data_IF_854852551383
#
_entry.id   IF_854852551383
#
_cell.length_a   1.000
_cell.length_b   1.000
_cell.length_c   1.000
_cell.angle_alpha   90.00
_cell.angle_beta   90.00
_cell.angle_gamma   90.00
#
_symmetry.space_group_name_H-M   'P 1'
#
loop_
_entity.id
_entity.type
_entity.pdbx_description
1 polymer ?
#
# COMPACT_ATOMS: atom_id res chain seq x y z
N UNK A 1 12.83 -23.21 -0.10
CA UNK A 1 11.34 -22.21 0.85
C UNK A 1 12.43 -21.95 2.19
N UNK A 2 12.17 -20.84 2.34
CA UNK A 2 12.58 -19.59 3.79
C UNK A 2 12.04 -20.40 5.28
N UNK A 3 12.70 -20.13 5.83
CA UNK A 3 12.77 -20.37 7.24
C UNK A 3 11.84 -19.38 7.62
N UNK A 4 10.47 -19.86 9.04
CA UNK A 4 9.69 -18.84 9.86
C UNK A 4 10.88 -17.44 10.06
N UNK A 5 12.12 -18.17 10.85
CA UNK A 5 12.99 -17.03 11.23
C UNK A 5 13.94 -17.19 11.04
N UNK A 6 14.91 -16.30 10.81
CA UNK A 6 16.76 -16.55 10.15
C UNK A 6 17.35 -15.78 10.70
N UNK A 7 18.68 -16.12 10.97
CA UNK A 7 20.02 -15.06 11.74
C UNK A 7 20.19 -14.29 10.22
N UNK A 8 20.76 -13.49 10.58
CA UNK A 8 21.95 -12.72 9.71
C UNK A 8 22.58 -13.36 9.01
N UNK A 9 23.12 -14.49 9.45
CA UNK A 9 23.81 -15.15 7.78
C UNK A 9 22.92 -15.98 7.17
N UNK A 10 21.46 -15.71 7.41
CA UNK A 10 20.61 -16.46 6.09
C UNK A 10 20.20 -18.12 6.92
N UNK A 11 21.13 -18.42 7.99
CA UNK A 11 20.58 -19.82 8.73
C UNK A 11 19.41 -19.83 9.48
N UNK A 12 18.34 -20.54 9.30
CA UNK A 12 17.18 -20.57 10.25
C UNK A 12 17.87 -20.56 12.02
N UNK A 13 16.40 -19.42 12.49
CA UNK A 13 16.79 -19.47 13.96
C UNK A 13 16.27 -20.49 14.53
N UNK A 14 17.10 -20.81 15.55
CA UNK A 14 16.53 -21.63 16.66
C UNK A 14 15.59 -21.14 17.68
N UNK A 15 14.91 -20.30 17.54
CA UNK A 15 14.45 -18.88 18.58
C UNK A 15 12.81 -19.06 18.22
N UNK A 16 11.91 -19.35 19.09
CA UNK A 16 10.94 -19.87 19.12
C UNK A 16 10.01 -18.71 18.55
N UNK A 17 8.88 -19.31 17.61
CA UNK A 17 8.03 -18.36 17.55
C UNK A 17 6.61 -19.27 17.92
N UNK A 18 5.52 -18.61 17.94
CA UNK A 18 4.42 -19.22 18.50
C UNK A 18 4.10 -20.91 17.90
N UNK A 19 3.76 -20.13 17.05
CA UNK A 19 3.81 -22.31 16.19
C UNK A 19 4.75 -22.61 15.58
N UNK A 20 5.86 -22.42 15.38
CA UNK A 20 7.32 -22.83 15.11
C UNK A 20 8.29 -22.88 16.22
N UNK A 21 8.28 -23.62 17.08
CA UNK A 21 9.04 -23.39 18.26
C UNK A 21 10.87 -23.33 17.89
N UNK A 22 11.17 -24.01 16.58
CA UNK A 22 12.27 -24.05 16.18
C UNK A 22 12.56 -22.92 15.29
N UNK A 23 11.59 -22.10 14.54
CA UNK A 23 11.75 -21.25 13.84
C UNK A 23 11.96 -21.90 12.41
N UNK A 24 12.29 -22.88 11.94
CA UNK A 24 13.22 -23.43 10.97
C UNK A 24 12.63 -23.97 9.48
N UNK A 25 10.84 -24.03 9.62
CA UNK A 25 9.83 -24.63 8.91
C UNK A 25 9.22 -22.97 7.91
N UNK A 26 8.91 -23.35 6.90
CA UNK A 26 7.88 -22.25 6.12
C UNK A 26 6.79 -22.53 6.46
N UNK A 27 6.04 -21.23 8.11
CA UNK A 27 5.19 -21.57 8.13
C UNK A 27 4.17 -20.09 8.53
N UNK A 28 3.82 -19.80 9.42
CA UNK A 28 2.66 -18.58 8.92
C UNK A 28 3.44 -17.33 9.10
N UNK A 29 4.74 -17.14 9.84
CA UNK A 29 5.42 -16.45 9.95
C UNK A 29 5.93 -16.29 7.96
N UNK A 30 6.87 -16.89 7.29
CA UNK A 30 7.11 -16.93 6.18
C UNK A 30 6.30 -17.03 5.36
N UNK A 31 5.15 -17.25 5.67
CA UNK A 31 3.92 -17.55 4.26
C UNK A 31 3.66 -16.14 3.54
N UNK A 32 3.87 -14.82 4.04
CA UNK A 32 4.06 -14.10 3.26
C UNK A 32 4.99 -13.60 2.62
N UNK A 33 6.36 -14.98 2.80
CA UNK A 33 7.20 -13.75 1.85
C UNK A 33 6.96 -13.97 0.26
N UNK A 34 6.48 -15.07 -0.17
CA UNK A 34 6.66 -15.04 -1.95
C UNK A 34 5.54 -13.48 -2.31
N UNK A 35 4.85 -13.30 -1.47
CA UNK A 35 3.26 -11.85 -1.80
C UNK A 35 4.39 -11.10 -1.65
N UNK A 36 5.08 -11.29 -0.91
CA UNK A 36 6.21 -9.81 -0.66
C UNK A 36 6.99 -9.58 -1.54
N UNK A 37 7.46 -10.47 -2.07
CA UNK A 37 8.68 -10.44 -3.19
C UNK A 37 8.20 -10.47 -4.89
N UNK A 38 6.76 -10.77 -4.72
CA UNK A 38 5.79 -10.50 -5.72
C UNK A 38 5.62 -8.76 -5.96
N UNK A 39 5.24 -8.60 -5.24
CA UNK A 39 4.99 -7.04 -5.06
C UNK A 39 6.73 -6.59 -5.52
N UNK A 40 7.33 -6.58 -5.33
CA UNK A 40 8.63 -6.29 -5.60
C UNK A 40 8.74 -6.28 -7.14
N UNK A 41 8.62 -7.30 -7.50
CA UNK A 41 8.58 -8.00 -8.48
C UNK A 41 7.97 -6.94 -9.25
N UNK A 42 6.30 -6.48 -9.15
CA UNK A 42 5.39 -6.26 -10.08
C UNK A 42 5.66 -4.49 -9.87
N UNK A 43 6.09 -4.24 -8.83
CA UNK A 43 6.17 -3.00 -8.65
C UNK A 43 7.46 -2.38 -9.64
N UNK A 44 8.60 -2.94 -9.42
CA UNK A 44 9.94 -2.53 -9.56
C UNK A 44 10.66 -3.36 -10.70
N UNK A 45 10.16 -4.23 -11.20
CA UNK A 45 10.37 -5.04 -12.48
C UNK A 45 11.80 -5.97 -11.72
N UNK A 46 12.12 -5.53 -10.35
CA UNK A 46 13.29 -6.37 -9.51
C UNK A 46 13.64 -7.94 -10.12
N UNK A 47 14.81 -8.46 -11.03
CA UNK A 47 15.39 -9.24 -11.71
C UNK A 47 15.50 -11.12 -10.69
N UNK A 48 15.96 -10.38 -9.51
CA UNK A 48 16.33 -11.46 -8.24
C UNK A 48 14.88 -11.51 -7.73
N UNK A 49 14.14 -10.80 -7.39
CA UNK A 49 12.75 -10.85 -6.87
C UNK A 49 12.05 -11.86 -8.21
N UNK A 50 11.98 -11.65 -9.28
CA UNK A 50 11.27 -12.56 -10.43
C UNK A 50 12.30 -14.13 -10.63
N UNK A 51 13.15 -14.02 -10.09
CA UNK A 51 13.74 -15.46 -9.88
C UNK A 51 13.40 -16.51 -8.64
N UNK A 52 13.46 -15.42 -7.75
CA UNK A 52 12.71 -15.94 -6.24
C UNK A 52 11.00 -16.24 -6.68
N UNK A 53 10.38 -15.96 -7.01
CA UNK A 53 8.65 -15.73 -7.31
C UNK A 53 8.22 -16.82 -8.28
N UNK A 54 9.56 -16.95 -9.26
CA UNK A 54 9.32 -17.99 -10.34
C UNK A 54 9.91 -19.70 -9.59
N UNK A 55 10.89 -19.86 -8.79
CA UNK A 55 10.95 -20.91 -8.18
C UNK A 55 9.81 -21.20 -7.25
N UNK A 56 9.32 -19.83 -6.46
CA UNK A 56 8.05 -20.51 -5.56
C UNK A 56 6.92 -20.58 -6.73
N UNK A 57 6.85 -20.05 -7.70
CA UNK A 57 5.70 -20.32 -8.42
C UNK A 57 5.58 -22.33 -9.12
N UNK A 58 7.04 -22.35 -9.46
CA UNK A 58 7.76 -23.73 -9.74
C UNK A 58 7.58 -25.06 -8.71
N UNK A 59 7.65 -24.26 -7.93
CA UNK A 59 7.92 -25.76 -6.47
C UNK A 59 6.37 -25.95 -6.32
N UNK A 60 5.11 -25.29 -6.79
CA UNK A 60 3.78 -25.21 -6.30
C UNK A 60 3.41 -26.03 -7.96
N UNK A 61 3.64 -25.60 -8.70
CA UNK A 61 3.30 -26.30 -10.20
C UNK A 61 4.17 -27.83 -10.33
N UNK A 62 5.16 -27.80 -9.57
CA UNK A 62 6.18 -29.06 -10.17
C UNK A 62 6.01 -30.19 -9.57
N UNK A 63 6.36 -29.39 -8.20
CA UNK A 63 6.90 -30.27 -6.85
C UNK A 63 5.12 -31.21 -6.11
N UNK A 64 4.60 -30.12 -5.66
CA UNK A 64 2.77 -30.21 -5.57
C UNK A 64 1.79 -30.80 -6.12
N UNK A 65 2.26 -30.56 -7.49
CA UNK A 65 1.26 -30.50 -8.79
C UNK A 65 -0.19 -29.89 -8.72
N UNK A 66 0.06 -28.84 -7.99
CA UNK A 66 -0.84 -27.31 -8.19
C UNK A 66 -1.38 -26.59 -6.90
N UNK A 67 -2.08 -26.04 -7.31
CA UNK A 67 -2.68 -24.83 -6.13
C UNK A 67 -3.48 -25.90 -5.06
N UNK A 68 -3.99 -26.52 -5.29
CA UNK A 68 -5.44 -27.31 -4.75
C UNK A 68 -4.22 -28.28 -3.90
N UNK A 69 -3.12 -28.55 -3.55
CA UNK A 69 -2.25 -29.48 -2.84
C UNK A 69 -1.33 -28.33 -1.59
N UNK A 70 -1.84 -27.30 -1.94
CA UNK A 70 -0.94 -26.70 -0.80
C UNK A 70 -1.33 -26.78 0.39
N UNK A 71 -0.12 -26.71 1.50
CA UNK A 71 -0.99 -26.80 3.11
C UNK A 71 0.26 -25.81 3.59
N UNK A 72 -0.41 -26.09 4.67
CA UNK A 72 0.10 -24.41 5.90
C UNK A 72 1.21 -24.74 6.73
N UNK A 73 2.44 -25.29 6.02
CA UNK A 73 3.46 -26.07 6.52
C UNK A 73 4.45 -26.53 5.67
N UNK A 74 5.56 -26.35 5.62
CA UNK A 74 6.93 -26.84 4.52
C UNK A 74 7.86 -27.07 5.55
N UNK A 75 8.88 -28.20 5.98
CA UNK A 75 10.03 -27.96 5.95
C UNK A 75 11.14 -27.29 4.75
N UNK A 76 12.02 -27.00 5.09
CA UNK A 76 12.52 -26.60 4.01
C UNK A 76 13.25 -27.28 2.74
N UNK A 77 13.27 -28.20 2.68
CA UNK A 77 13.32 -29.61 1.92
C UNK A 77 11.98 -29.46 0.79
N UNK A 78 10.74 -29.26 1.06
CA UNK A 78 9.84 -28.98 0.56
C UNK A 78 8.81 -30.21 1.10
N UNK A 79 8.84 -31.27 2.16
CA UNK A 79 7.98 -32.05 2.63
C UNK A 79 7.12 -31.17 3.38
N UNK A 80 6.37 -31.87 3.83
CA UNK A 80 5.13 -31.20 4.39
C UNK A 80 4.98 -31.06 5.74
N UNK A 81 4.89 -30.18 6.50
CA UNK A 81 5.04 -29.71 7.88
C UNK A 81 3.74 -29.39 8.70
N UNK A 82 2.63 -29.01 7.84
CA UNK A 82 1.15 -28.21 7.66
C UNK A 82 0.15 -29.42 7.06
N UNK A 83 -1.33 -29.68 7.19
CA UNK A 83 -2.41 -30.18 7.32
C UNK A 83 -3.33 -29.29 6.12
N UNK A 84 -3.61 -27.91 6.51
CA UNK A 84 -4.34 -27.38 5.92
C UNK A 84 -4.26 -26.60 5.12
N UNK A 85 -5.27 -26.67 3.76
CA UNK A 85 -4.92 -25.68 2.38
C UNK A 85 -6.22 -24.36 3.65
N UNK A 86 -5.52 -23.47 3.12
CA UNK A 86 -5.75 -22.27 3.57
C UNK A 86 -5.64 -20.97 3.12
N UNK A 87 -6.02 -20.06 2.67
CA UNK A 87 -5.94 -18.59 2.05
C UNK A 87 -4.38 -17.97 2.14
N UNK A 88 -4.12 -18.08 3.75
CA UNK A 88 -2.88 -17.79 3.92
C UNK A 88 -1.70 -18.05 2.85
N UNK A 89 -1.82 -19.29 2.53
CA UNK A 89 -0.24 -19.98 1.81
C UNK A 89 -0.96 -19.85 0.32
N UNK A 90 -2.09 -20.46 -0.11
CA UNK A 90 -2.60 -20.25 -1.48
C UNK A 90 -2.36 -19.06 -2.06
N UNK A 91 -2.68 -17.98 -1.54
CA UNK A 91 -2.56 -16.25 -2.19
C UNK A 91 -1.18 -16.20 -2.46
N UNK A 92 -0.58 -16.32 -1.21
CA UNK A 92 0.83 -16.14 -0.95
C UNK A 92 1.96 -16.47 -2.43
N UNK A 93 1.30 -17.72 -2.49
CA UNK A 93 1.89 -18.53 -3.98
C UNK A 93 1.30 -18.29 -5.50
N UNK A 94 -0.19 -18.03 -5.37
CA UNK A 94 -0.59 -17.14 -6.22
C UNK A 94 -0.06 -15.89 -6.61
N UNK A 95 0.35 -15.38 -5.57
CA UNK A 95 1.28 -13.92 -6.21
C UNK A 95 2.51 -14.38 -6.89
N UNK A 96 3.06 -15.29 -6.14
CA UNK A 96 4.26 -15.57 -7.05
C UNK A 96 4.28 -16.41 -8.31
N UNK A 97 3.00 -16.99 -8.58
CA UNK A 97 2.48 -17.32 -10.38
C UNK A 97 2.83 -16.27 -11.20
N UNK A 98 2.51 -15.36 -10.80
CA UNK A 98 2.33 -13.84 -11.27
C UNK A 98 4.04 -13.78 -12.18
N UNK A 99 4.95 -14.18 -11.70
CA UNK A 99 6.70 -14.04 -12.11
C UNK A 99 6.78 -15.51 -12.87
N UNK A 100 5.82 -16.66 -12.45
CA UNK A 100 6.21 -17.97 -13.04
C UNK A 100 5.81 -18.76 -14.27
N UNK A 101 5.65 -17.47 -15.28
CA UNK A 101 5.67 -17.61 -16.70
C UNK A 101 4.80 -18.43 -16.80
N UNK A 102 3.52 -18.96 -16.34
CA UNK A 102 2.90 -20.09 -16.58
C UNK A 102 1.37 -19.52 -16.27
N UNK A 103 0.57 -18.93 -17.56
CA UNK A 103 -0.50 -18.30 -17.20
C UNK A 103 -1.51 -19.71 -16.68
N UNK A 104 -1.85 -20.84 -17.03
CA UNK A 104 -2.91 -21.57 -16.76
C UNK A 104 -2.42 -22.00 -15.02
N UNK A 105 -0.93 -21.96 -14.66
CA UNK A 105 -0.96 -21.90 -13.48
C UNK A 105 -1.68 -20.87 -12.47
N UNK A 106 -0.96 -19.98 -12.87
CA UNK A 106 -2.11 -18.52 -12.67
C UNK A 106 -3.17 -18.59 -12.20
N UNK A 107 -3.47 -18.47 -13.36
CA UNK A 107 -4.97 -18.93 -13.43
C UNK A 107 -5.90 -19.87 -12.86
N UNK A 108 -5.58 -20.92 -12.24
CA UNK A 108 -5.88 -22.07 -11.19
C UNK A 108 -5.53 -21.57 -9.86
N UNK A 109 -4.25 -21.02 -9.39
CA UNK A 109 -4.07 -19.89 -8.29
C UNK A 109 -4.48 -19.40 -7.69
N UNK A 110 -5.30 -18.49 -9.00
CA UNK A 110 -6.59 -17.57 -8.32
C UNK A 110 -7.64 -18.41 -8.41
N UNK A 111 -8.25 -18.67 -9.28
CA UNK A 111 -9.12 -19.68 -9.17
C UNK A 111 -9.14 -20.27 -7.28
N UNK A 112 -8.64 -21.08 -7.45
CA UNK A 112 -8.47 -21.47 -6.39
C UNK A 112 -8.64 -20.31 -4.89
N UNK A 113 -7.55 -19.42 -4.76
CA UNK A 113 -7.71 -18.19 -3.75
C UNK A 113 -9.18 -18.11 -3.92
N UNK A 114 -9.90 -17.79 -4.88
CA UNK A 114 -10.86 -17.12 -5.07
C UNK A 114 -12.34 -18.23 -4.26
N UNK A 115 -12.16 -19.30 -4.28
CA UNK A 115 -12.94 -20.53 -3.74
C UNK A 115 -12.82 -20.67 -2.53
N UNK A 116 -11.47 -20.35 -1.50
CA UNK A 116 -11.72 -20.36 -0.44
C UNK A 116 -12.52 -19.20 0.29
N UNK A 117 -13.71 -19.82 1.24
CA UNK A 117 -14.31 -19.16 1.97
C UNK A 117 -14.07 -19.85 3.23
N UNK A 118 -13.25 -18.60 4.37
CA UNK A 118 -12.96 -18.97 5.73
C UNK A 118 -13.61 -17.84 6.80
N UNK A 119 -14.62 -17.48 6.73
CA UNK A 119 -15.38 -16.18 7.52
C UNK A 119 -15.13 -16.08 9.35
N UNK A 120 -14.43 -17.35 9.76
CA UNK A 120 -14.08 -17.43 11.26
C UNK A 120 -12.68 -16.85 11.33
N UNK A 121 -11.72 -16.38 10.30
CA UNK A 121 -10.55 -16.09 9.97
C UNK A 121 -10.37 -14.63 9.80
N UNK A 122 -9.89 -14.13 10.67
CA UNK A 122 -9.86 -13.19 10.43
C UNK A 122 -8.18 -12.69 9.35
N UNK A 123 -7.62 -13.56 9.95
CA UNK A 123 -5.68 -13.48 9.43
C UNK A 123 -5.93 -14.04 7.89
N UNK A 124 -6.45 -15.13 8.00
CA UNK A 124 -6.58 -15.74 6.67
C UNK A 124 -7.48 -14.57 5.34
N UNK A 125 -8.63 -13.76 5.98
CA UNK A 125 -9.79 -13.39 5.17
C UNK A 125 -8.74 -12.21 5.22
N UNK A 126 -8.04 -11.07 5.82
CA UNK A 126 -7.21 -10.19 5.88
C UNK A 126 -5.85 -10.12 4.53
N UNK A 127 -5.10 -11.32 4.64
CA UNK A 127 -4.24 -11.64 3.50
C UNK A 127 -5.18 -11.85 2.40
N UNK A 128 -5.85 -12.73 2.50
CA UNK A 128 -6.67 -12.91 0.73
C UNK A 128 -7.10 -11.61 0.35
N UNK A 129 -7.32 -10.58 0.90
CA UNK A 129 -7.93 -9.58 0.49
C UNK A 129 -6.82 -8.97 -0.09
N UNK A 130 -5.70 -8.75 0.04
CA UNK A 130 -4.53 -8.01 -0.26
C UNK A 130 -3.31 -8.80 -1.55
N UNK A 131 -3.58 -10.23 -0.81
CA UNK A 131 -3.29 -11.27 -2.25
C UNK A 131 -4.20 -10.55 -3.46
N UNK A 132 -5.54 -10.65 -3.57
CA UNK A 132 -6.50 -10.38 -4.61
C UNK A 132 -5.98 -8.95 -4.96
N UNK A 133 -5.96 -8.18 -4.01
CA UNK A 133 -5.65 -6.85 -4.66
C UNK A 133 -4.37 -6.89 -5.50
N UNK A 134 -3.11 -7.35 -5.00
CA UNK A 134 -2.14 -7.62 -6.22
C UNK A 134 -2.84 -8.44 -7.65
N UNK A 135 -3.53 -9.17 -7.47
CA UNK A 135 -3.40 -10.27 -8.66
C UNK A 135 -4.49 -9.95 -9.14
N UNK A 136 -5.22 -8.97 -9.21
CA UNK A 136 -6.51 -8.11 -10.03
C UNK A 136 -5.94 -6.68 -10.53
N UNK A 137 -4.46 -6.28 -10.14
CA UNK A 137 -3.53 -5.33 -10.55
C UNK A 137 -4.13 -3.78 -10.05
N UNK A 138 -4.63 -3.93 -8.93
CA UNK A 138 -5.26 -3.23 -7.70
C UNK A 138 -4.34 -2.62 -6.55
N UNK A 139 -3.18 -3.08 -6.35
CA UNK A 139 -1.97 -2.96 -5.34
C UNK A 139 -1.31 -2.33 -5.94
N UNK A 140 -1.55 -0.62 -5.64
CA UNK A 140 -0.63 0.60 -6.66
C UNK A 140 0.47 0.60 -5.96
N UNK A 141 1.76 0.66 -6.82
CA UNK A 141 3.21 1.15 -5.59
C UNK A 141 2.75 2.99 -5.74
N UNK A 142 3.25 3.40 -4.31
CA UNK A 142 3.17 4.55 -3.94
C UNK A 142 4.37 5.51 -4.63
N UNK A 143 5.53 4.82 -5.32
CA UNK A 143 6.38 5.31 -6.44
C UNK A 143 5.35 6.00 -7.59
N UNK A 144 4.24 5.72 -7.92
CA UNK A 144 3.24 5.85 -9.04
C UNK A 144 2.14 6.32 -8.74
N UNK A 145 1.94 6.48 -7.33
CA UNK A 145 0.70 7.49 -7.16
C UNK A 145 1.31 8.37 -6.81
N UNK A 146 0.76 9.47 -6.96
CA UNK A 146 0.63 11.19 -7.12
C UNK A 146 -0.39 11.05 -5.46
N UNK A 147 -0.21 10.17 -4.93
CA UNK A 147 -0.94 10.36 -3.29
C UNK A 147 -0.01 11.27 -1.93
N UNK A 148 1.18 11.79 -2.86
CA UNK A 148 1.70 12.66 -2.37
C UNK A 148 0.63 14.29 -2.71
N UNK A 149 0.71 14.51 -1.58
CA UNK A 149 0.56 16.08 -1.98
C UNK A 149 1.78 16.61 -2.60
N UNK A 150 2.29 16.34 -3.90
CA UNK A 150 3.40 16.72 -4.30
C UNK A 150 3.33 18.45 -4.31
N UNK A 151 3.90 18.86 -3.69
CA UNK A 151 4.22 20.64 -3.96
C UNK A 151 4.30 20.52 -5.57
N UNK A 152 3.11 20.53 -6.28
CA UNK A 152 2.63 21.25 -7.18
C UNK A 152 3.23 22.45 -7.51
N UNK A 153 4.52 22.01 -8.20
CA UNK A 153 5.43 23.24 -8.15
C UNK A 153 4.65 24.36 -9.33
N UNK A 154 3.75 25.07 -9.11
CA UNK A 154 3.31 26.12 -9.94
C UNK A 154 4.37 26.27 -10.54
N UNK A 155 4.65 26.31 -11.46
CA UNK A 155 6.13 27.04 -12.11
C UNK A 155 6.62 28.37 -11.61
N UNK A 156 7.41 28.52 -10.31
CA UNK A 156 7.79 29.93 -10.42
C UNK A 156 6.40 30.53 -9.35
N UNK A 157 5.82 30.21 -9.12
CA UNK A 157 5.04 31.24 -8.11
C UNK A 157 5.25 30.36 -6.54
N UNK A 158 5.59 31.39 -6.35
CA UNK A 158 5.63 31.16 -4.20
C UNK A 158 4.25 31.56 -4.13
N UNK A 159 3.50 30.60 -3.62
CA UNK A 159 2.24 30.78 -3.07
C UNK A 159 2.24 30.73 -1.54
N UNK A 160 2.36 32.14 -0.74
CA UNK A 160 2.42 32.13 0.73
C UNK A 160 1.17 32.43 1.24
N UNK A 161 1.01 32.26 2.80
CA UNK A 161 0.30 33.01 3.13
C UNK A 161 0.55 33.10 5.15
N UNK A 162 0.74 34.65 5.15
CA UNK A 162 0.90 35.43 6.27
C UNK A 162 0.39 36.46 6.62
N UNK A 163 0.32 36.70 7.97
CA UNK A 163 1.00 36.22 8.74
C UNK A 163 0.26 34.77 9.22
N UNK A 164 1.17 33.58 9.60
CA UNK A 164 0.71 32.22 10.04
C UNK A 164 1.47 32.03 11.15
N UNK A 165 0.90 31.58 12.36
CA UNK A 165 -0.88 31.91 12.59
C UNK A 165 -0.93 33.55 12.74
N UNK A 166 -2.53 33.93 12.64
CA UNK A 166 -2.93 34.89 12.67
C UNK A 166 -4.37 34.64 13.81
N UNK A 167 -4.65 36.25 14.00
CA UNK A 167 -6.40 36.53 14.68
C UNK A 167 -7.56 36.02 13.87
N UNK A 168 -7.20 37.02 12.46
CA UNK A 168 -8.60 37.18 11.35
C UNK A 168 -7.66 37.39 10.43
N UNK A 169 -7.10 37.58 10.46
CA UNK A 169 -6.67 37.85 8.47
C UNK A 169 -5.11 37.71 8.21
N UNK A 170 -5.53 37.12 7.08
CA UNK A 170 -4.00 36.34 6.73
C UNK A 170 -4.36 36.84 5.20
N UNK A 171 -3.22 37.27 4.88
CA UNK A 171 -2.25 37.84 3.14
C UNK A 171 -2.13 36.61 2.69
N UNK A 172 -2.74 35.92 0.85
CA UNK A 172 -2.39 35.19 0.48
C UNK A 172 -1.74 35.56 -0.98
N UNK A 173 0.06 35.10 -1.18
CA UNK A 173 0.27 35.35 -2.35
C UNK A 173 -0.48 34.37 -3.50
N UNK A 174 -0.34 34.26 -4.53
CA UNK A 174 -0.98 33.68 -5.44
C UNK A 174 -1.62 34.17 -6.60
N UNK A 175 -1.25 33.15 -7.76
CA UNK A 175 -1.33 33.62 -9.53
C UNK A 175 -2.84 34.37 -9.47
N UNK A 176 -2.90 35.03 -10.02
CA UNK A 176 -4.40 36.02 -10.57
C UNK A 176 -5.07 35.21 -11.64
N UNK A 177 -6.57 35.17 -10.87
CA UNK A 177 -7.75 34.55 -11.42
C UNK A 177 -7.63 32.97 -10.89
N UNK A 178 -6.78 32.69 -9.85
CA UNK A 178 -6.85 31.98 -8.75
C UNK A 178 -8.57 31.47 -7.82
N UNK A 179 -8.94 30.33 -8.04
CA UNK A 179 -9.81 29.83 -7.14
C UNK A 179 -9.27 29.77 -6.03
N UNK A 180 -9.85 30.34 -4.72
CA UNK A 180 -9.23 30.38 -2.98
C UNK A 180 -10.97 29.94 -2.85
N UNK A 181 -10.49 28.32 -1.72
CA UNK A 181 -11.35 27.64 -1.20
C UNK A 181 -11.13 27.63 0.30
N UNK A 182 -11.59 28.34 1.54
CA UNK A 182 -11.19 28.34 3.19
C UNK A 182 -12.26 27.34 3.27
N UNK A 183 -11.91 26.31 3.88
CA UNK A 183 -12.53 25.11 4.47
C UNK A 183 -12.16 25.45 6.20
N UNK A 184 -12.92 24.78 6.84
CA UNK A 184 -12.96 24.81 8.20
C UNK A 184 -12.49 23.21 8.85
N UNK A 185 -12.52 23.53 10.33
CA UNK A 185 -11.96 21.78 10.57
C UNK A 185 -12.61 20.55 10.47
N UNK A 186 -13.63 21.10 10.51
CA UNK A 186 -14.64 20.19 9.85
C UNK A 186 -15.02 19.91 8.86
N UNK A 187 -14.28 20.36 7.62
CA UNK A 187 -14.45 19.95 6.35
C UNK A 187 -15.58 20.50 5.45
N UNK A 188 -16.38 21.89 6.33
CA UNK A 188 -17.16 22.48 5.81
C UNK A 188 -16.39 23.85 4.98
N UNK A 189 -16.69 24.19 3.52
CA UNK A 189 -16.69 25.57 3.06
C UNK A 189 -17.15 26.83 3.70
N UNK A 190 -16.10 27.83 4.17
CA UNK A 190 -15.91 29.21 4.61
C UNK A 190 -16.21 29.98 3.31
N UNK A 191 -15.77 30.23 2.70
CA UNK A 191 -15.53 31.00 2.01
C UNK A 191 -15.02 30.25 0.24
N UNK A 192 -15.37 31.23 -0.67
CA UNK A 192 -14.93 30.80 -2.23
C UNK A 192 -14.81 32.41 -2.99
N UNK A 193 -13.39 32.69 -3.20
CA UNK A 193 -13.32 33.59 -3.73
C UNK A 193 -12.31 34.09 -5.21
N UNK A 194 -12.21 34.66 -6.34
CA UNK A 194 -10.85 34.70 -6.52
C UNK A 194 -10.01 35.21 -6.26
N UNK A 195 -8.67 35.04 -6.76
CA UNK A 195 -7.83 35.90 -6.49
C UNK A 195 -7.99 37.37 -7.83
N UNK A 196 -7.81 38.25 -7.52
CA UNK A 196 -7.74 39.28 -8.33
C UNK A 196 -6.61 40.66 -8.58
N UNK A 197 -5.88 39.83 -7.67
CA UNK A 197 -4.62 40.78 -7.84
C UNK A 197 -3.35 39.38 -7.04
N UNK A 198 -2.48 39.61 -7.04
CA UNK A 198 -1.23 38.54 -6.77
C UNK A 198 -1.52 38.52 -5.03
N UNK A 199 -2.05 39.65 -4.31
CA UNK A 199 -2.06 39.48 -3.16
C UNK A 199 -4.06 39.51 -2.73
N UNK A 200 -4.11 38.47 -1.94
CA UNK A 200 -5.84 37.86 -1.74
C UNK A 200 -5.75 38.13 0.04
N UNK A 201 -6.64 38.81 0.56
CA UNK A 201 -7.27 39.37 1.81
C UNK A 201 -7.93 38.03 2.55
N UNK A 202 -7.83 37.21 3.42
CA UNK A 202 -8.54 36.35 3.44
C UNK A 202 -8.81 36.71 5.48
N UNK A 203 -10.49 36.88 5.31
CA UNK A 203 -10.78 36.99 6.62
C UNK A 203 -11.49 36.36 7.52
N UNK A 204 -11.25 35.58 8.41
CA UNK A 204 -11.70 34.51 9.34
C UNK A 204 -12.82 35.21 10.96
N UNK A 205 -12.85 36.58 10.53
CA UNK A 205 -13.11 37.31 11.61
C UNK A 205 -14.22 36.61 12.52
N UNK A 206 -14.86 35.65 12.21
CA UNK A 206 -16.71 35.27 13.16
C UNK A 206 -16.42 33.76 13.13
N UNK A 207 -15.18 33.15 12.78
CA UNK A 207 -14.88 31.85 12.43
C UNK A 207 -13.78 31.16 13.93
N UNK A 208 -14.09 30.17 14.81
CA UNK A 208 -13.56 29.91 15.90
C UNK A 208 -12.36 29.66 15.87
N UNK A 209 -11.66 29.99 16.67
CA UNK A 209 -9.68 29.02 16.75
C UNK A 209 -9.76 27.75 16.13
N UNK A 210 -8.67 27.52 15.54
CA UNK A 210 -8.64 26.42 15.17
C UNK A 210 -7.13 26.07 13.44
N UNK A 211 -7.95 25.11 13.34
CA UNK A 211 -6.70 25.20 11.94
C UNK A 211 -7.77 24.61 10.62
N UNK A 212 -7.61 25.83 9.67
CA UNK A 212 -8.12 25.88 8.18
C UNK A 212 -7.44 25.18 7.33
N UNK A 213 -8.18 24.74 6.07
CA UNK A 213 -7.13 24.70 5.12
C UNK A 213 -7.81 25.79 3.53
N UNK A 214 -6.64 26.39 3.41
CA UNK A 214 -6.67 27.59 1.98
C UNK A 214 -6.53 26.67 1.05
N UNK A 215 -7.85 26.11 -0.15
CA UNK A 215 -7.22 25.23 -1.57
C UNK A 215 -7.59 26.57 -2.31
N UNK A 216 -6.52 26.46 -3.34
CA UNK A 216 -6.02 27.58 -4.28
C UNK A 216 -5.80 26.39 -5.85
N UNK A 217 -6.71 27.21 -6.60
CA UNK A 217 -6.73 26.46 -8.20
C UNK A 217 -6.39 27.46 -9.03
N UNK A 218 -6.18 27.28 -9.34
CA UNK A 218 -5.60 28.26 -11.03
C UNK A 218 -5.44 26.93 -12.55
N UNK A 219 -5.83 27.37 -13.29
CA UNK A 219 -6.18 26.47 -14.29
C UNK A 219 -6.76 25.24 -13.69
N UNK A 220 -5.77 23.90 -14.10
CA UNK A 220 -6.09 22.70 -13.84
C UNK A 220 -5.53 21.73 -12.58
N UNK A 221 -4.82 23.11 -12.14
CA UNK A 221 -4.06 22.49 -10.91
C UNK A 221 -4.41 23.05 -9.34
N UNK A 222 -4.39 22.40 -8.43
CA UNK A 222 -5.07 22.75 -6.94
C UNK A 222 -3.69 22.59 -6.11
N UNK A 223 -3.39 23.63 -5.20
CA UNK A 223 -2.73 23.28 -3.49
C UNK A 223 -3.40 23.78 -2.84
N UNK A 224 -3.01 23.20 -1.53
CA UNK A 224 -3.65 23.51 -0.34
C UNK A 224 -2.64 24.34 0.68
N UNK A 225 -2.58 25.09 1.15
CA UNK A 225 -1.80 25.64 2.37
C UNK A 225 -3.00 25.70 4.12
N UNK A 226 -1.79 25.46 5.16
CA UNK A 226 -2.93 25.02 6.26
C UNK A 226 -2.48 26.67 7.25
N UNK A 227 -3.77 27.06 7.46
CA UNK A 227 -3.37 28.38 8.41
C UNK A 227 -3.98 28.11 9.90
N UNK A 228 -3.24 28.61 10.77
CA UNK A 228 -3.89 28.47 12.35
C UNK A 228 -4.32 29.92 12.52
N UNK A 229 -6.01 29.84 12.75
CA UNK A 229 -6.35 31.26 13.71
C UNK A 229 -6.48 30.79 15.22
N UNK A 230 -6.01 32.34 15.71
CA UNK A 230 -5.61 32.16 17.26
C UNK A 230 -7.09 32.49 18.11
#
# INVERSE_FOLDING_TARGET
LVSDWCQASGAYSSQASGYNKEGKTYSYDAARTPWRIAVDYVWNGNAEAKSYVKKSSDFVRVNLGGSSNIKDGYNQNGSLSGQWHNATFVGAFACAAMGGENQSHLDASYTDLKSLNEPNSYFNQTLKTLYLFLLTGNFYSPQNTTLATGDFDLENSKITVYPNPSSDKFTLITPEQSTITVISPDGKIISELKASTENTEIQLVNEPSGVYLIQITSNTKSTVKKVIKK
#
